data_IF_031957502564
#
_entry.id   IF_031957502564
#
_cell.length_a   1.000
_cell.length_b   1.000
_cell.length_c   1.000
_cell.angle_alpha   90.00
_cell.angle_beta   90.00
_cell.angle_gamma   90.00
#
_symmetry.space_group_name_H-M   'P 1'
#
loop_
_entity.id
_entity.type
_entity.pdbx_description
1 polymer ?
#
# COMPACT_ATOMS: atom_id res chain seq x y z
N UNK A 1 9.67 17.44 -13.78
CA UNK A 1 9.14 16.06 -14.41
C UNK A 1 8.82 15.69 -15.43
N UNK A 2 7.79 16.14 -16.01
CA UNK A 2 6.97 15.57 -17.08
C UNK A 2 8.01 15.68 -18.27
N UNK A 3 8.25 17.09 -18.67
CA UNK A 3 9.40 17.09 -19.77
C UNK A 3 10.73 16.40 -19.72
N UNK A 4 11.26 16.02 -18.28
CA UNK A 4 12.59 15.26 -17.94
C UNK A 4 12.00 13.65 -18.55
N UNK A 5 10.77 13.04 -18.40
CA UNK A 5 10.22 11.86 -19.11
C UNK A 5 10.39 10.76 -17.96
N UNK A 6 10.11 11.36 -16.57
CA UNK A 6 10.03 11.08 -14.85
C UNK A 6 8.98 10.11 -14.35
N UNK A 7 7.23 10.39 -15.83
CA UNK A 7 6.09 9.92 -15.44
C UNK A 7 6.42 9.32 -16.24
N UNK A 8 5.78 7.93 -15.97
CA UNK A 8 5.27 6.43 -17.02
C UNK A 8 4.29 5.97 -16.45
N UNK A 9 3.04 6.60 -17.19
CA UNK A 9 2.02 5.69 -16.74
C UNK A 9 1.75 3.80 -17.24
N UNK A 10 1.54 3.22 -16.65
CA UNK A 10 1.67 1.53 -16.74
C UNK A 10 -0.04 0.76 -16.25
N UNK A 11 0.04 0.49 -16.88
CA UNK A 11 -1.71 -0.30 -16.28
C UNK A 11 -1.29 -1.79 -15.82
N UNK A 12 -1.88 -1.99 -14.69
CA UNK A 12 -1.29 -3.06 -13.93
C UNK A 12 -2.60 -3.61 -13.05
N UNK A 13 -2.42 -4.61 -12.53
CA UNK A 13 -3.36 -4.82 -11.42
C UNK A 13 -2.31 -4.64 -10.08
N UNK A 14 -3.09 -4.59 -8.76
CA UNK A 14 -2.55 -4.51 -7.46
C UNK A 14 -2.34 -6.26 -6.73
N UNK A 15 -2.91 -6.91 -7.08
CA UNK A 15 -2.54 -8.47 -7.12
C UNK A 15 -2.22 -9.23 -7.80
N UNK A 16 -2.21 -8.90 -9.28
CA UNK A 16 -1.44 -9.87 -10.76
C UNK A 16 0.10 -9.64 -9.86
N UNK A 17 0.54 -10.66 -10.55
CA UNK A 17 1.69 -11.37 -10.55
C UNK A 17 2.71 -10.80 -10.58
N UNK A 18 2.68 -9.87 -12.18
CA UNK A 18 3.40 -8.74 -12.89
C UNK A 18 3.92 -8.19 -12.72
N UNK A 19 2.99 -6.88 -12.71
CA UNK A 19 3.24 -5.24 -12.86
C UNK A 19 3.65 -4.50 -11.60
N UNK A 20 3.47 -5.11 -10.32
CA UNK A 20 4.34 -4.57 -9.15
C UNK A 20 5.96 -5.03 -9.23
N UNK A 21 6.18 -6.43 -9.50
CA UNK A 21 7.12 -7.09 -9.24
C UNK A 21 8.23 -6.61 -10.59
N UNK A 22 7.74 -6.52 -11.58
CA UNK A 22 8.18 -5.72 -12.76
C UNK A 22 8.75 -4.24 -12.51
N UNK A 23 7.70 -3.39 -12.13
CA UNK A 23 8.13 -2.31 -11.37
C UNK A 23 9.58 -2.17 -10.42
N UNK A 24 9.66 -2.93 -9.50
CA UNK A 24 10.39 -3.65 -8.67
C UNK A 24 12.01 -3.78 -9.23
N UNK A 25 11.71 -4.93 -10.29
CA UNK A 25 13.47 -5.16 -10.92
C UNK A 25 13.46 -3.88 -12.08
N UNK A 26 12.52 -3.26 -12.70
CA UNK A 26 13.05 -1.66 -12.80
C UNK A 26 14.20 -1.04 -11.99
N UNK A 27 13.21 -0.30 -10.98
CA UNK A 27 13.23 0.63 -9.97
C UNK A 27 14.80 -0.09 -9.13
N UNK A 28 14.73 -1.43 -8.96
CA UNK A 28 16.64 -2.02 -8.71
C UNK A 28 17.30 -2.01 -9.73
N UNK A 29 17.03 -2.02 -11.04
CA UNK A 29 18.07 -2.14 -11.87
C UNK A 29 19.01 -0.62 -11.98
N UNK A 30 17.93 0.38 -11.69
CA UNK A 30 18.59 1.52 -11.75
C UNK A 30 19.22 2.01 -10.51
N UNK A 31 19.07 1.06 -9.58
CA UNK A 31 19.86 1.45 -7.95
C UNK A 31 19.04 2.71 -7.42
N UNK A 32 17.76 2.31 -7.76
CA UNK A 32 16.84 3.39 -6.44
C UNK A 32 15.71 2.31 -5.61
N UNK A 33 15.39 3.11 -4.33
CA UNK A 33 14.17 2.57 -4.13
C UNK A 33 12.49 3.56 -4.14
N UNK A 34 11.70 2.66 -3.15
CA UNK A 34 10.41 3.45 -3.72
C UNK A 34 10.23 4.18 -2.04
N UNK A 35 9.83 5.42 -1.84
CA UNK A 35 9.88 6.02 -0.77
C UNK A 35 8.23 6.12 -0.42
N UNK A 36 7.18 6.13 -1.22
CA UNK A 36 5.66 6.11 -1.11
C UNK A 36 4.94 5.18 -2.30
N UNK A 37 4.37 4.74 -1.67
CA UNK A 37 3.06 3.85 -2.23
C UNK A 37 1.54 4.51 -1.87
N UNK A 38 1.05 5.17 -3.24
CA UNK A 38 -0.13 5.52 -3.25
C UNK A 38 -1.22 5.02 -3.05
N UNK A 39 -2.24 4.51 -2.43
CA UNK A 39 -3.13 3.03 -2.57
C UNK A 39 -4.57 3.42 -3.05
N UNK A 40 -4.63 5.09 -2.64
CA UNK A 40 -6.26 5.43 -2.33
C UNK A 40 -6.80 4.96 -1.63
N UNK A 41 -7.90 4.39 -2.16
CA UNK A 41 -8.88 3.45 -1.51
C UNK A 41 -9.15 2.15 -2.01
N UNK A 42 -7.58 1.31 -2.79
CA UNK A 42 -7.73 0.24 -3.50
C UNK A 42 -8.27 -1.34 -2.29
N UNK A 43 -7.46 -1.14 -1.55
CA UNK A 43 -7.41 -1.91 -0.36
C UNK A 43 -8.97 -2.29 0.31
N UNK A 44 -9.72 -1.60 -0.02
CA UNK A 44 -11.30 -2.33 0.33
C UNK A 44 -11.81 -3.37 -0.18
N UNK A 45 -11.68 -2.72 -1.71
CA UNK A 45 -11.83 -3.71 -2.84
C UNK A 45 -10.81 -5.79 -2.83
N UNK A 46 -9.46 -5.06 -2.26
CA UNK A 46 -8.86 -6.33 -2.58
C UNK A 46 -8.98 -7.32 -0.92
N UNK A 47 -9.56 -6.31 -0.34
CA UNK A 47 -10.48 -7.38 1.15
C UNK A 47 -11.46 -8.21 1.00
N UNK A 48 -12.50 -7.77 -0.12
CA UNK A 48 -13.64 -7.93 -0.15
C UNK A 48 -13.58 -9.49 -1.53
N UNK A 49 -12.64 -8.99 -2.29
CA UNK A 49 -11.96 -10.15 -3.08
C UNK A 49 -11.12 -11.14 -2.28
N UNK A 50 -10.96 -11.06 -1.29
CA UNK A 50 -9.24 -12.14 -0.94
C UNK A 50 -8.29 -11.74 -1.19
N UNK A 51 -8.04 -10.65 -1.71
CA UNK A 51 -6.92 -10.91 -2.86
C UNK A 51 -5.65 -9.72 -2.01
N UNK A 52 -6.54 -9.06 -1.39
CA UNK A 52 -4.88 -8.39 -0.37
C UNK A 52 -3.82 -9.15 -0.16
N UNK A 53 -4.11 -10.11 0.68
CA UNK A 53 -2.30 -10.76 0.70
C UNK A 53 -1.56 -10.69 -0.36
N UNK A 54 -2.01 -11.39 -2.00
CA UNK A 54 -1.21 -11.46 -3.06
C UNK A 54 -0.61 -9.88 -3.11
N UNK A 55 -1.45 -8.95 -3.23
CA UNK A 55 -1.12 -7.07 -3.07
C UNK A 55 0.20 -6.99 -2.06
N UNK A 56 -0.12 -7.26 -0.52
CA UNK A 56 0.97 -6.86 0.02
C UNK A 56 2.71 -8.23 -0.08
N UNK A 57 2.06 -9.26 -0.46
CA UNK A 57 3.28 -10.24 -1.13
C UNK A 57 4.05 -9.24 -2.41
N UNK A 58 3.37 -8.88 -3.29
CA UNK A 58 3.64 -8.01 -4.03
C UNK A 58 4.46 -6.46 -3.96
N UNK A 59 3.86 -5.83 -2.63
CA UNK A 59 4.99 -4.80 -2.16
C UNK A 59 6.03 -5.25 -1.40
N UNK A 60 5.57 -6.45 -0.74
CA UNK A 60 7.22 -7.03 0.18
C UNK A 60 8.13 -7.23 -1.64
N UNK A 61 8.06 -7.38 -2.52
CA UNK A 61 9.14 -7.44 -3.32
C UNK A 61 9.26 -6.21 -4.26
N UNK A 62 9.08 -4.98 -3.20
CA UNK A 62 9.57 -3.74 -4.62
C UNK A 62 10.77 -3.61 -3.51
N UNK A 63 11.82 -2.67 -3.66
CA UNK A 63 13.00 -1.91 -3.16
C UNK A 63 12.66 -0.72 -2.42
N UNK A 64 12.14 -1.25 -1.29
CA UNK A 64 11.91 -0.04 -0.72
C UNK A 64 12.38 0.65 0.09
N UNK A 65 12.66 2.44 0.64
CA UNK A 65 13.20 2.66 1.58
C UNK A 65 12.92 2.50 3.01
N UNK A 66 13.83 2.77 3.85
CA UNK A 66 13.82 2.77 5.45
C UNK A 66 12.17 3.55 5.69
N UNK A 67 12.28 4.37 5.17
CA UNK A 67 11.12 5.40 5.51
C UNK A 67 9.96 5.64 4.60
N UNK A 68 9.64 4.51 3.87
CA UNK A 68 8.93 4.44 2.94
C UNK A 68 7.33 4.29 3.55
N UNK A 69 6.34 4.81 3.08
CA UNK A 69 5.17 5.21 3.41
C UNK A 69 4.22 4.86 2.49
N UNK A 70 3.10 3.61 2.77
CA UNK A 70 2.27 4.02 2.74
C UNK A 70 0.83 5.04 2.62
N UNK A 71 0.36 6.05 1.27
CA UNK A 71 -0.31 6.70 1.67
C UNK A 71 -1.96 6.35 1.57
N UNK A 72 -3.19 5.73 1.87
CA UNK A 72 -3.75 5.67 2.01
C UNK A 72 -5.30 6.05 2.31
N UNK A 73 -6.53 6.04 1.41
CA UNK A 73 -7.78 6.67 2.25
C UNK A 73 -8.55 5.73 2.39
N UNK A 74 -9.14 5.75 3.86
CA UNK A 74 -10.03 4.87 4.27
C UNK A 74 -11.69 5.67 4.38
N UNK A 75 -12.75 5.27 3.95
CA UNK A 75 -14.04 5.45 4.14
C UNK A 75 -14.18 6.10 5.98
N UNK A 76 -14.64 7.09 6.66
CA UNK A 76 -14.85 7.36 7.82
C UNK A 76 -15.66 6.40 8.49
N UNK A 77 -16.38 5.46 8.15
CA UNK A 77 -17.61 4.60 8.85
C UNK A 77 -16.36 3.39 9.04
N UNK A 78 -15.45 3.10 8.04
CA UNK A 78 -14.71 1.98 8.66
C UNK A 78 -13.77 2.76 9.78
N UNK A 79 -12.97 3.79 9.65
CA UNK A 79 -12.25 4.23 10.56
C UNK A 79 -12.93 4.81 12.13
N UNK A 80 -13.89 4.65 12.15
CA UNK A 80 -14.74 5.10 13.23
C UNK A 80 -15.08 3.50 13.88
N UNK A 81 -15.18 2.45 13.01
CA UNK A 81 -15.05 1.36 14.08
C UNK A 81 -13.97 0.69 14.61
N UNK A 82 -12.56 1.14 13.92
CA UNK A 82 -11.57 0.60 14.28
C UNK A 82 -10.57 1.32 15.10
N UNK A 83 -10.51 2.52 14.75
CA UNK A 83 -9.13 3.40 14.78
C UNK A 83 -9.55 4.55 15.38
N UNK A 84 -10.54 5.26 14.88
CA UNK A 84 -10.63 6.79 15.47
C UNK A 84 -12.53 7.32 15.06
N UNK A 85 -13.12 7.19 16.53
CA UNK A 85 -14.78 7.32 16.64
C UNK A 85 -15.26 8.76 15.79
N UNK A 86 -14.26 9.75 15.79
CA UNK A 86 -14.75 11.03 14.77
C UNK A 86 -13.46 11.09 13.28
N UNK A 87 -13.29 10.19 12.90
CA UNK A 87 -13.18 10.28 11.77
C UNK A 87 -14.27 10.72 10.58
N UNK A 88 -13.73 11.60 9.92
CA UNK A 88 -14.65 12.32 8.71
C UNK A 88 -14.96 11.32 7.95
N UNK A 89 -15.89 11.39 6.87
CA UNK A 89 -16.23 10.79 6.08
C UNK A 89 -15.02 10.26 4.71
N UNK A 90 -13.95 10.88 4.38
CA UNK A 90 -12.69 10.43 3.73
C UNK A 90 -11.76 10.20 4.98
N UNK A 91 -10.52 9.45 5.43
CA UNK A 91 -9.83 9.69 6.17
C UNK A 91 -8.42 9.50 5.72
N UNK A 92 -7.49 10.22 4.90
CA UNK A 92 -6.38 10.15 4.46
C UNK A 92 -5.71 9.70 5.35
N UNK A 93 -4.74 8.64 5.37
CA UNK A 93 -3.53 8.59 6.53
C UNK A 93 -2.62 7.67 6.09
N UNK A 94 -1.25 7.64 6.38
CA UNK A 94 0.09 7.02 6.16
C UNK A 94 0.51 6.13 7.06
N UNK A 95 1.50 4.83 7.05
CA UNK A 95 1.95 3.75 7.39
C UNK A 95 3.12 3.84 7.23
N UNK A 96 4.22 3.46 7.91
CA UNK A 96 5.68 2.97 7.15
C UNK A 96 5.12 1.41 6.62
N UNK A 97 5.71 1.46 5.68
CA UNK A 97 6.07 0.18 4.51
C UNK A 97 6.52 -0.96 5.30
N UNK A 98 7.96 -0.64 5.74
CA UNK A 98 8.74 -1.37 6.58
C UNK A 98 7.98 -2.46 7.70
N UNK A 99 7.54 -1.59 8.79
CA UNK A 99 6.55 -1.61 9.87
C UNK A 99 5.23 -2.71 9.49
N UNK A 100 4.58 -2.19 8.49
CA UNK A 100 3.16 -3.02 7.88
C UNK A 100 3.72 -4.20 7.35
N UNK A 101 5.29 -4.53 6.22
CA UNK A 101 5.18 -5.92 6.05
C UNK A 101 6.25 -6.92 6.66
N UNK A 102 6.58 -6.24 8.09
CA UNK A 102 6.48 -6.92 8.98
C UNK A 102 5.77 -7.39 10.01
N UNK A 103 4.40 -6.90 9.89
CA UNK A 103 2.91 -7.04 10.45
C UNK A 103 2.22 -7.97 9.59
N UNK A 104 2.53 -7.73 8.35
CA UNK A 104 1.81 -8.66 7.43
C UNK A 104 2.51 -10.19 7.20
N UNK A 105 3.77 -10.11 7.27
CA UNK A 105 4.68 -11.43 7.19
C UNK A 105 4.30 -12.67 8.61
N UNK A 106 4.19 -11.73 10.16
CA UNK A 106 3.43 -12.56 11.06
C UNK A 106 2.23 -13.14 11.09
N UNK A 107 1.67 -12.65 9.57
CA UNK A 107 0.32 -13.05 9.55
C UNK A 107 -0.92 -12.51 10.28
N UNK A 108 -0.13 -10.98 10.72
CA UNK A 108 -0.94 -10.53 12.22
C UNK A 108 -1.99 -9.35 11.56
N UNK A 109 -1.94 -9.18 9.79
CA UNK A 109 -2.95 -8.40 9.36
C UNK A 109 -4.14 -9.80 8.44
N UNK A 110 -5.49 -9.61 9.64
CA UNK A 110 -6.67 -10.56 9.08
C UNK A 110 -7.16 -9.99 8.06
N UNK A 111 -7.88 -8.68 8.69
CA UNK A 111 -9.04 -7.76 8.81
C UNK A 111 -8.62 -6.25 8.17
N UNK A 112 -9.37 -5.65 7.41
CA UNK A 112 -9.10 -4.09 7.06
C UNK A 112 -8.71 -3.24 8.31
N UNK A 113 -9.74 -3.75 9.52
CA UNK A 113 -9.09 -2.59 10.91
C UNK A 113 -7.70 -2.85 11.38
N UNK A 114 -7.29 -4.30 10.94
CA UNK A 114 -5.72 -4.29 11.56
C UNK A 114 -4.93 -2.85 10.61
N UNK A 115 -5.75 -2.98 8.99
CA UNK A 115 -4.63 -1.93 8.59
C UNK A 115 -5.18 -0.46 8.61
N UNK A 116 -6.10 -0.26 9.21
CA UNK A 116 -6.49 1.35 9.71
C UNK A 116 -5.85 1.66 11.03
N UNK A 117 -6.09 0.44 12.18
CA UNK A 117 -4.94 0.52 13.10
C UNK A 117 -3.63 0.81 13.26
N UNK A 118 -2.78 0.33 12.16
CA UNK A 118 -1.37 0.48 11.78
C UNK A 118 -1.35 1.60 10.96
N UNK A 119 -1.75 2.28 10.72
CA UNK A 119 -1.99 3.80 10.25
C UNK A 119 -2.77 5.16 10.95
N UNK A 120 -1.57 5.95 10.61
CA UNK A 120 -1.96 7.13 11.84
C UNK A 120 -2.45 8.52 10.68
#
# INVERSE_FOLDING_TARGET
MQLANRIVPVVGDFAGDRTLRSIGDYVRRYGNTIDVFYTSNVEQYLFMDDLWRQFYDNVATLPISQDAIFVRTFFGSLMRQCSNPRAPIRTPVTSSIAEFLVTHRRGEIETRCAVAELSR
#
